data_IF_466595404516
#
_entry.id   IF_466595404516
#
_cell.length_a   1.000
_cell.length_b   1.000
_cell.length_c   1.000
_cell.angle_alpha   90.00
_cell.angle_beta   90.00
_cell.angle_gamma   90.00
#
_symmetry.space_group_name_H-M   'P 1'
#
loop_
_entity.id
_entity.type
_entity.pdbx_description
1 polymer ?
#
# COMPACT_ATOMS: atom_id res chain seq x y z
N UNK A 1 1.09 -15.84 8.61
CA UNK A 1 1.66 -15.02 7.80
C UNK A 1 2.35 -14.78 9.23
N UNK A 2 3.84 -14.89 9.34
CA UNK A 2 5.27 -14.35 10.61
C UNK A 2 5.49 -13.19 10.51
N UNK A 3 5.16 -12.43 10.83
CA UNK A 3 5.13 -10.88 11.41
C UNK A 3 6.64 -11.71 11.66
N UNK A 4 7.60 -10.77 11.58
CA UNK A 4 9.07 -10.77 12.26
C UNK A 4 8.53 -10.33 13.75
N UNK A 5 8.43 -11.36 14.96
CA UNK A 5 7.80 -10.29 16.10
C UNK A 5 8.98 -10.08 16.80
N UNK A 6 9.47 -8.79 16.15
CA UNK A 6 10.56 -8.02 16.79
C UNK A 6 10.42 -7.95 18.23
N UNK A 7 10.92 -9.14 19.27
CA UNK A 7 10.91 -8.74 20.73
C UNK A 7 11.31 -7.98 21.65
N UNK A 8 13.21 -8.02 21.01
CA UNK A 8 13.55 -6.72 21.75
C UNK A 8 13.37 -5.66 21.75
N UNK A 9 13.07 -4.76 22.87
CA UNK A 9 13.33 -3.28 22.75
C UNK A 9 14.25 -2.53 21.81
N UNK A 10 15.38 -2.89 21.54
CA UNK A 10 16.33 -2.50 20.65
C UNK A 10 15.84 -2.58 18.80
N UNK A 11 15.62 -4.21 18.69
CA UNK A 11 15.12 -3.98 17.59
C UNK A 11 14.00 -3.55 17.13
N UNK A 12 13.32 -2.80 18.02
CA UNK A 12 12.34 -2.17 18.08
C UNK A 12 12.48 -0.87 17.26
N UNK A 13 13.76 -0.31 18.52
CA UNK A 13 14.06 0.94 18.10
C UNK A 13 14.57 1.08 16.72
N UNK A 14 15.38 0.41 16.40
CA UNK A 14 16.34 0.37 15.15
C UNK A 14 15.34 0.66 14.24
N UNK A 15 14.35 -0.84 14.20
CA UNK A 15 13.15 -0.63 13.04
C UNK A 15 12.24 0.79 13.30
N UNK A 16 12.32 1.80 14.12
CA UNK A 16 11.33 2.90 13.74
C UNK A 16 12.26 3.80 13.46
N UNK A 17 13.54 3.46 14.03
CA UNK A 17 14.32 4.48 13.44
C UNK A 17 14.45 4.35 11.56
N UNK A 18 14.57 3.27 11.25
CA UNK A 18 14.45 2.87 9.97
C UNK A 18 12.85 3.63 9.04
N UNK A 19 12.01 2.74 9.87
CA UNK A 19 10.66 3.70 9.33
C UNK A 19 10.42 5.54 9.18
N UNK A 20 11.04 6.20 10.24
CA UNK A 20 11.60 7.27 10.30
C UNK A 20 12.01 7.76 9.22
N UNK A 21 13.26 7.43 9.35
CA UNK A 21 14.10 7.41 7.90
C UNK A 21 13.51 7.33 6.67
N UNK A 22 13.14 6.60 6.33
CA UNK A 22 12.29 5.88 4.96
C UNK A 22 11.57 7.26 4.73
N UNK A 23 10.38 7.44 5.60
CA UNK A 23 9.34 8.65 5.96
C UNK A 23 9.55 9.65 5.79
N UNK A 24 10.77 10.86 6.08
CA UNK A 24 10.76 11.80 6.02
C UNK A 24 11.42 11.75 4.70
N UNK A 25 11.94 10.92 3.45
CA UNK A 25 12.65 11.02 1.75
C UNK A 25 11.41 11.53 1.51
N UNK A 26 9.92 11.26 1.75
CA UNK A 26 8.80 10.90 1.17
C UNK A 26 8.02 12.29 1.15
N UNK A 27 6.88 12.74 -0.02
CA UNK A 27 5.82 13.20 0.11
C UNK A 27 5.39 13.26 1.68
N UNK A 28 4.64 14.26 2.06
CA UNK A 28 4.06 13.72 3.33
C UNK A 28 3.50 13.37 3.97
N UNK A 29 1.90 13.17 2.80
CA UNK A 29 0.51 13.14 2.58
C UNK A 29 1.00 11.23 2.12
N UNK A 30 1.80 11.52 1.00
CA UNK A 30 2.11 9.41 0.94
C UNK A 30 2.87 8.92 2.04
N UNK A 31 3.83 9.50 2.84
CA UNK A 31 4.33 9.31 4.07
C UNK A 31 3.84 8.95 5.00
N UNK A 32 2.35 9.67 5.49
CA UNK A 32 1.33 9.75 5.83
C UNK A 32 0.67 8.22 6.25
N UNK A 33 0.19 7.95 4.68
CA UNK A 33 -0.73 7.21 4.31
C UNK A 33 0.32 5.50 4.90
N UNK A 34 1.79 5.89 4.00
CA UNK A 34 2.07 4.67 4.45
C UNK A 34 2.74 3.99 5.70
N UNK A 35 2.99 4.89 6.84
CA UNK A 35 2.97 5.33 7.99
C UNK A 35 1.47 4.68 8.70
N UNK A 36 0.53 5.02 8.37
CA UNK A 36 -1.02 4.41 9.27
C UNK A 36 -0.63 2.74 8.57
N UNK A 37 -0.61 2.72 7.49
CA UNK A 37 -0.19 1.18 6.60
C UNK A 37 0.47 0.44 7.53
N UNK A 38 1.45 1.06 7.83
CA UNK A 38 2.98 -0.14 8.50
C UNK A 38 2.36 -0.03 10.02
N UNK A 39 1.53 0.99 10.79
CA UNK A 39 1.04 1.01 12.10
C UNK A 39 -0.05 0.41 12.09
N UNK A 40 -1.12 -0.09 11.14
CA UNK A 40 -2.39 -0.61 10.98
C UNK A 40 -3.33 0.27 11.38
N UNK A 41 -3.08 1.94 11.38
CA UNK A 41 -3.82 2.87 11.72
C UNK A 41 -4.97 3.17 10.20
N UNK A 42 -4.98 2.74 9.42
CA UNK A 42 -5.90 2.60 8.27
C UNK A 42 -7.27 1.78 8.55
N UNK A 43 -8.37 2.89 8.52
CA UNK A 43 -9.80 2.18 8.86
C UNK A 43 -10.36 0.96 7.82
N UNK A 44 -9.39 0.52 7.70
CA UNK A 44 -10.02 -0.76 6.32
C UNK A 44 -11.70 -1.47 7.21
N UNK A 45 -12.37 -1.76 6.32
CA UNK A 45 -13.49 -2.63 6.60
C UNK A 45 -13.50 -3.88 7.38
N UNK A 46 -12.67 -4.54 7.47
CA UNK A 46 -12.47 -5.19 8.71
C UNK A 46 -12.52 -4.69 10.09
N UNK A 47 -12.12 -3.92 10.06
CA UNK A 47 -12.33 -3.30 11.32
C UNK A 47 -13.91 -3.06 11.97
N UNK A 48 -14.71 -2.95 11.51
CA UNK A 48 -15.97 -2.25 11.21
C UNK A 48 -16.66 -3.41 11.66
N UNK A 49 -16.30 -4.69 11.85
CA UNK A 49 -16.39 -6.46 12.10
C UNK A 49 -18.11 -6.26 12.87
N UNK A 50 -18.09 -4.61 13.73
CA UNK A 50 -19.38 -4.73 14.71
C UNK A 50 -20.58 -3.97 14.30
N UNK A 51 -20.19 -3.71 12.55
CA UNK A 51 -21.36 -2.97 11.81
C UNK A 51 -22.32 -3.98 11.43
N UNK A 52 -21.55 -5.59 11.15
CA UNK A 52 -22.34 -6.92 10.46
C UNK A 52 -23.74 -7.22 10.51
N UNK A 53 -23.80 -6.83 11.71
CA UNK A 53 -25.19 -6.85 12.58
C UNK A 53 -26.28 -5.93 11.75
N UNK A 54 -26.32 -5.21 11.60
CA UNK A 54 -26.53 -3.89 10.72
C UNK A 54 -26.27 -3.72 9.22
N UNK A 55 -25.27 -4.40 9.05
CA UNK A 55 -24.75 -4.34 6.94
C UNK A 55 -24.13 -5.17 7.26
N UNK A 56 -24.31 -6.82 6.41
CA UNK A 56 -23.25 -7.87 6.56
C UNK A 56 -22.37 -7.90 5.85
N UNK A 57 -22.35 -6.74 5.01
CA UNK A 57 -21.48 -6.39 3.72
C UNK A 57 -20.85 -5.61 4.02
N UNK A 58 -20.61 -4.79 5.60
CA UNK A 58 -19.48 -3.96 6.07
C UNK A 58 -17.96 -4.79 6.39
N UNK A 59 -17.93 -5.08 6.37
CA UNK A 59 -16.60 -5.61 6.28
C UNK A 59 -15.63 -6.31 4.74
N UNK A 60 -16.57 -6.25 3.48
CA UNK A 60 -16.66 -6.43 2.58
C UNK A 60 -15.71 -5.54 1.80
N UNK A 61 -14.64 -6.04 0.91
CA UNK A 61 -13.54 -4.74 -0.21
C UNK A 61 -15.03 -3.97 -0.97
N UNK A 62 -14.32 -2.60 -0.45
CA UNK A 62 -15.29 -1.23 -1.63
C UNK A 62 -15.27 -1.71 -2.75
N UNK A 63 -14.57 -2.30 -3.03
CA UNK A 63 -14.34 -2.63 -5.02
C UNK A 63 -15.15 -3.74 -5.12
N UNK A 64 -16.42 -4.13 -4.29
CA UNK A 64 -16.92 -5.45 -4.10
C UNK A 64 -16.47 -6.46 -4.62
N UNK A 65 -15.56 -7.34 -4.19
CA UNK A 65 -14.86 -8.50 -5.18
C UNK A 65 -15.56 -9.39 -4.11
N UNK A 66 -16.28 -8.89 -3.07
CA UNK A 66 -16.62 -10.87 -2.13
C UNK A 66 -15.82 -10.77 -1.18
N UNK A 67 -14.34 -10.07 -0.77
CA UNK A 67 -13.21 -10.48 0.31
C UNK A 67 -13.28 -10.12 1.33
N UNK A 68 -13.31 -10.29 2.38
CA UNK A 68 -13.02 -9.39 3.47
C UNK A 68 -12.17 -8.44 3.21
N UNK A 69 -12.22 -7.42 3.56
CA UNK A 69 -10.86 -6.09 3.44
C UNK A 69 -10.47 -6.14 4.19
N UNK A 70 -8.98 -6.74 4.79
CA UNK A 70 -7.68 -6.12 5.52
C UNK A 70 -7.23 -5.32 4.69
N UNK A 71 -5.83 -4.99 5.36
CA UNK A 71 -4.72 -4.24 5.21
C UNK A 71 -4.21 -4.54 4.14
N UNK A 72 -3.96 -6.43 3.84
CA UNK A 72 -2.89 -7.08 3.12
C UNK A 72 -4.35 -7.22 1.78
N UNK A 73 -5.50 -6.91 1.59
CA UNK A 73 -6.76 -7.00 0.48
C UNK A 73 -6.76 -5.97 0.04
N UNK A 74 -6.89 -4.53 0.90
CA UNK A 74 -6.92 -3.25 0.54
C UNK A 74 -6.02 -3.23 -0.55
N UNK A 75 -4.64 -2.95 0.10
CA UNK A 75 -3.45 -2.55 -0.82
C UNK A 75 -2.85 -3.88 -1.64
N UNK A 76 -2.92 -4.65 -1.66
CA UNK A 76 -2.33 -6.13 -2.46
C UNK A 76 -2.89 -7.01 -3.12
N UNK A 77 -3.86 -8.18 -2.69
CA UNK A 77 -4.20 -8.93 -2.99
C UNK A 77 -5.75 -8.40 -3.90
N UNK A 78 -5.99 -7.69 -3.58
CA UNK A 78 -7.46 -7.39 -4.16
C UNK A 78 -7.51 -7.88 -5.95
N UNK A 79 -8.15 -8.31 -6.07
CA UNK A 79 -8.10 -8.74 -8.18
C UNK A 79 -7.98 -7.33 -8.73
N UNK A 80 -8.62 -6.34 -8.19
CA UNK A 80 -8.74 -4.46 -8.52
C UNK A 80 -7.64 -4.38 -8.56
N UNK A 81 -6.60 -4.52 -7.46
CA UNK A 81 -5.28 -3.84 -6.92
C UNK A 81 -3.65 -4.40 -7.15
N UNK A 82 -3.72 -5.69 -7.26
CA UNK A 82 -3.02 -6.80 -7.30
C UNK A 82 -2.58 -6.80 -8.95
N UNK A 83 -2.95 -6.33 -10.17
CA UNK A 83 -2.33 -5.85 -11.44
C UNK A 83 -1.31 -4.42 -11.20
N UNK A 84 -2.32 -3.97 -10.84
CA UNK A 84 -0.98 -2.45 -10.50
C UNK A 84 0.43 -2.95 -10.02
N UNK A 85 0.44 -3.69 -8.96
CA UNK A 85 1.72 -4.54 -8.36
C UNK A 85 2.63 -5.40 -9.40
N UNK A 86 1.62 -6.05 -9.81
CA UNK A 86 2.68 -7.06 -11.02
C UNK A 86 2.69 -5.78 -11.99
N UNK A 87 2.14 -5.10 -12.78
CA UNK A 87 2.32 -4.05 -13.77
C UNK A 87 3.97 -3.47 -13.16
N UNK A 88 3.93 -2.65 -11.82
CA UNK A 88 5.31 -2.65 -11.22
C UNK A 88 6.26 -3.05 -11.33
N UNK A 89 5.98 -4.65 -10.75
CA UNK A 89 7.11 -5.45 -10.29
C UNK A 89 7.85 -5.82 -11.89
N UNK A 90 7.06 -6.01 -12.75
CA UNK A 90 7.41 -6.32 -14.05
C UNK A 90 8.41 -5.06 -14.65
N UNK A 91 7.69 -4.02 -14.47
CA UNK A 91 8.84 -2.88 -15.10
C UNK A 91 10.09 -2.43 -14.23
N UNK A 92 9.97 -2.55 -12.81
CA UNK A 92 11.47 -2.57 -12.17
C UNK A 92 11.80 -3.77 -12.16
N UNK A 93 11.60 -4.68 -12.47
CA UNK A 93 12.62 -6.02 -12.28
C UNK A 93 13.64 -5.93 -12.39
N UNK A 94 14.66 -5.03 -13.70
CA UNK A 94 15.20 -4.55 -13.95
C UNK A 94 16.21 -4.45 -12.81
N UNK A 95 15.81 -3.69 -11.99
CA UNK A 95 16.78 -3.11 -10.91
C UNK A 95 16.82 -3.71 -9.74
N UNK A 96 15.82 -5.19 -9.66
CA UNK A 96 16.06 -5.73 -8.82
C UNK A 96 14.86 -5.42 -7.55
N UNK A 97 13.91 -4.92 -8.24
CA UNK A 97 12.66 -4.37 -7.08
C UNK A 97 11.64 -5.36 -6.98
N UNK A 98 11.19 -5.55 -5.79
CA UNK A 98 10.07 -6.19 -5.98
C UNK A 98 9.12 -5.86 -4.87
N UNK A 99 7.78 -5.87 -4.82
CA UNK A 99 6.71 -5.07 -4.46
C UNK A 99 5.56 -6.72 -3.66
N UNK A 100 6.67 -7.75 -3.10
CA UNK A 100 6.18 -8.44 -2.37
C UNK A 100 5.35 -7.82 -0.94
N UNK A 101 4.19 -8.01 -0.66
CA UNK A 101 3.36 -7.47 0.42
C UNK A 101 4.22 -7.49 2.08
N UNK A 102 5.15 -8.59 2.47
CA UNK A 102 6.41 -8.04 3.25
C UNK A 102 7.45 -7.37 3.12
N UNK A 103 7.67 -7.24 1.57
CA UNK A 103 8.73 -5.87 1.78
C UNK A 103 8.03 -4.54 2.03
N UNK A 104 6.70 -4.40 1.22
CA UNK A 104 5.94 -3.09 1.09
C UNK A 104 6.06 -2.99 3.29
N UNK A 105 5.58 -4.01 4.12
CA UNK A 105 5.38 -3.76 5.24
C UNK A 105 6.33 -4.18 6.29
N UNK A 106 7.52 -4.61 5.62
CA UNK A 106 8.35 -4.76 6.82
C UNK A 106 9.94 -4.11 5.98
N UNK A 107 10.04 -3.15 6.41
CA UNK A 107 11.02 -1.67 5.51
C UNK A 107 12.67 -2.34 5.82
N UNK A 108 12.68 -3.35 6.48
CA UNK A 108 13.97 -4.03 6.84
C UNK A 108 14.19 -5.02 6.07
N UNK A 109 13.28 -5.47 5.08
CA UNK A 109 13.76 -6.81 4.13
C UNK A 109 13.64 -5.74 2.78
N UNK A 110 13.34 -4.45 2.93
CA UNK A 110 13.12 -3.50 1.56
C UNK A 110 14.31 -3.67 0.76
N UNK A 111 15.22 -4.31 -0.25
CA UNK A 111 16.55 -3.91 -0.59
C UNK A 111 16.40 -3.07 -1.75
N UNK A 112 15.49 -2.13 -1.65
CA UNK A 112 15.46 -0.82 -2.82
C UNK A 112 16.10 0.45 -2.59
N UNK A 113 16.95 1.12 -3.63
CA UNK A 113 17.03 2.09 -3.65
C UNK A 113 15.95 3.15 -3.24
N UNK A 114 16.47 4.19 -2.65
CA UNK A 114 15.34 5.31 -2.40
C UNK A 114 14.55 5.40 -3.18
N UNK A 115 14.53 5.19 -4.83
CA UNK A 115 13.63 5.67 -5.61
C UNK A 115 12.22 4.34 -5.78
N UNK A 116 12.54 2.96 -5.01
CA UNK A 116 11.79 2.53 -4.85
C UNK A 116 10.67 2.68 -3.75
N UNK A 117 11.37 3.37 -2.57
CA UNK A 117 10.26 3.60 -1.65
C UNK A 117 9.62 4.91 -2.03
N UNK A 118 9.81 5.83 -2.88
CA UNK A 118 9.09 6.78 -3.42
C UNK A 118 7.69 6.04 -3.96
N UNK A 119 8.54 5.30 -5.30
CA UNK A 119 7.29 4.65 -5.80
C UNK A 119 6.23 3.90 -5.46
N UNK A 120 6.45 3.15 -4.10
CA UNK A 120 5.78 2.55 -3.26
C UNK A 120 5.24 3.45 -2.65
N UNK A 121 5.44 4.90 -1.77
CA UNK A 121 4.54 5.21 -0.81
C UNK A 121 3.60 6.06 -2.06
N UNK A 122 3.63 6.21 -3.25
CA UNK A 122 2.83 6.93 -4.24
C UNK A 122 2.15 5.90 -4.64
N UNK A 123 1.91 4.71 -4.94
CA UNK A 123 1.07 3.37 -5.77
C UNK A 123 0.42 3.45 -4.05
N UNK A 124 0.84 3.13 -3.17
CA UNK A 124 0.16 2.72 -1.62
C UNK A 124 -0.99 3.91 -1.54
N UNK A 125 -0.34 5.18 -1.66
CA UNK A 125 -1.67 6.40 -1.77
C UNK A 125 -2.44 6.71 -2.56
N UNK A 126 -1.90 6.06 -4.01
CA UNK A 126 -2.93 6.44 -4.70
C UNK A 126 -3.99 5.43 -4.51
N UNK A 127 -3.69 4.10 -4.39
CA UNK A 127 -4.43 3.28 -3.68
C UNK A 127 -5.52 3.65 -2.82
N UNK A 128 -5.50 4.17 -1.68
CA UNK A 128 -6.13 4.54 -0.23
C UNK A 128 -6.74 5.95 -0.94
N UNK A 129 -6.08 6.77 -1.41
CA UNK A 129 -7.20 7.79 -2.10
C UNK A 129 -8.34 7.53 -2.92
N UNK A 130 -8.09 6.22 -3.71
CA UNK A 130 -8.79 5.64 -4.65
C UNK A 130 -10.10 4.90 -4.13
N UNK A 131 -9.71 4.15 -2.99
CA UNK A 131 -10.41 3.27 -1.84
C UNK A 131 -11.34 3.98 -1.43
N UNK A 132 -10.99 5.34 -0.84
CA UNK A 132 -11.90 6.11 -0.03
C UNK A 132 -12.83 6.65 -0.90
N UNK A 133 -12.36 7.45 -1.95
CA UNK A 133 -13.32 7.79 -3.24
C UNK A 133 -14.54 6.82 -3.48
N UNK A 134 -14.23 5.24 -3.97
CA UNK A 134 -15.08 4.31 -4.05
C UNK A 134 -16.27 3.95 -2.49
N UNK A 135 -15.40 4.19 -1.41
CA UNK A 135 -16.18 3.53 -0.13
C UNK A 135 -17.22 4.70 0.34
N UNK A 136 -16.67 6.01 0.36
CA UNK A 136 -17.30 7.00 0.86
C UNK A 136 -17.61 8.03 -0.25
N UNK A 137 -17.43 8.12 -1.22
CA UNK A 137 -17.83 8.91 -2.30
C UNK A 137 -18.65 8.81 -3.44
N UNK A 138 -19.18 7.47 -3.22
CA UNK A 138 -19.89 6.86 -4.55
C UNK A 138 -19.06 7.00 -5.93
N UNK A 139 -18.09 6.97 -5.98
CA UNK A 139 -17.19 7.43 -6.96
C UNK A 139 -17.17 5.56 -7.80
N UNK A 140 -17.50 5.76 -8.87
CA UNK A 140 -16.89 4.53 -9.64
C UNK A 140 -15.66 4.28 -9.28
N UNK A 141 -15.40 2.59 -9.55
CA UNK A 141 -14.13 2.00 -9.65
C UNK A 141 -13.10 2.48 -10.89
N UNK A 142 -12.02 2.51 -10.93
CA UNK A 142 -11.23 3.16 -12.02
C UNK A 142 -10.77 1.70 -12.84
N UNK A 143 -10.66 2.03 -14.15
CA UNK A 143 -10.27 0.99 -15.16
C UNK A 143 -9.16 0.61 -15.03
N UNK A 144 -8.83 -0.62 -15.21
CA UNK A 144 -7.12 -1.26 -15.41
C UNK A 144 -6.27 -0.27 -15.78
N UNK A 145 -6.86 0.39 -17.14
CA UNK A 145 -5.78 1.40 -17.96
C UNK A 145 -5.71 2.79 -17.32
N UNK A 146 -6.42 3.09 -16.62
CA UNK A 146 -6.66 4.44 -15.72
C UNK A 146 -5.53 4.27 -14.50
N UNK A 147 -5.33 3.16 -13.75
CA UNK A 147 -4.06 2.97 -12.85
C UNK A 147 -3.30 2.73 -13.19
N UNK A 148 -2.76 2.43 -14.58
CA UNK A 148 -1.63 2.35 -14.98
C UNK A 148 -0.72 3.62 -15.65
N UNK A 149 -2.15 4.40 -16.01
CA UNK A 149 -1.91 5.42 -16.40
C UNK A 149 -1.49 6.75 -15.16
N UNK A 150 -2.18 6.49 -14.27
CA UNK A 150 -1.93 7.41 -13.07
C UNK A 150 -0.90 7.02 -12.41
N UNK A 151 -0.34 6.03 -12.24
CA UNK A 151 0.90 5.46 -11.80
C UNK A 151 2.39 5.37 -12.79
N UNK A 152 1.98 5.57 -14.01
CA UNK A 152 3.02 5.32 -15.07
C UNK A 152 3.89 6.87 -15.23
N UNK A 153 3.48 7.59 -15.11
CA UNK A 153 3.82 9.20 -14.97
C UNK A 153 4.68 9.31 -13.99
N UNK A 154 4.53 8.94 -12.92
CA UNK A 154 5.18 9.42 -11.48
C UNK A 154 6.48 8.30 -11.61
N UNK A 155 6.41 6.80 -12.42
CA UNK A 155 7.39 6.21 -12.02
C UNK A 155 8.37 6.55 -13.34
N UNK A 156 8.01 6.90 -14.14
CA UNK A 156 9.14 7.72 -15.41
C UNK A 156 9.72 8.62 -15.07
N UNK A 157 9.01 9.85 -14.15
CA UNK A 157 9.49 10.83 -13.61
C UNK A 157 10.81 10.63 -12.53
N UNK A 158 10.49 9.32 -11.77
CA UNK A 158 11.37 9.05 -10.60
C UNK A 158 12.83 8.46 -11.23
N UNK A 159 12.53 7.57 -12.83
CA UNK A 159 13.31 7.48 -13.95
C UNK A 159 14.17 8.01 -14.52
N UNK A 160 13.97 9.36 -15.33
CA UNK A 160 13.95 10.55 -15.80
C UNK A 160 15.06 11.51 -15.02
N UNK A 161 15.36 11.38 -14.09
CA UNK A 161 16.27 12.41 -13.24
C UNK A 161 17.83 11.98 -13.17
N UNK A 162 18.49 11.29 -14.07
CA UNK A 162 19.67 11.10 -13.97
C UNK A 162 20.45 12.42 -14.35
#
# INVERSE_FOLDING_TARGET
MATVTRAAPDAISTYVHLVRWVLRQLPPVQADVWQRLLYRMLPVNCRFAYLQVTRPDAICCAYKCGAVETDLHAFSTCPKIHPIWAFHARAWRVYGVDFAWTRITQLGTFTVNDRGHLLTAAVIYLIWTRHNKVQYEDHNKLPTTAWEELTYPRAAYLLATD
#
